data_IF_735528293043
#
_entry.id   IF_735528293043
#
_cell.length_a   1.000
_cell.length_b   1.000
_cell.length_c   1.000
_cell.angle_alpha   90.00
_cell.angle_beta   90.00
_cell.angle_gamma   90.00
#
_symmetry.space_group_name_H-M   'P 1'
#
loop_
_entity.id
_entity.type
_entity.pdbx_description
1 polymer ?
#
# COMPACT_ATOMS: atom_id res chain seq x y z
N UNK A 1 10.95 19.74 -2.25
CA UNK A 1 10.34 18.95 -2.96
C UNK A 1 10.15 17.90 -1.90
N UNK A 2 8.91 17.48 -2.01
CA UNK A 2 8.52 16.62 -0.78
C UNK A 2 8.73 15.12 -1.45
N UNK A 3 9.21 14.14 -0.71
CA UNK A 3 9.27 12.83 -0.92
C UNK A 3 8.45 11.71 -0.53
N UNK A 4 8.43 10.60 -1.40
CA UNK A 4 7.76 9.54 -0.41
C UNK A 4 7.75 8.62 0.95
N UNK A 5 9.09 8.90 0.23
CA UNK A 5 10.12 8.61 2.12
C UNK A 5 9.12 9.13 3.17
N UNK A 6 9.40 10.40 3.22
CA UNK A 6 9.11 11.10 4.40
C UNK A 6 7.90 11.08 4.64
N UNK A 7 6.75 11.23 3.77
CA UNK A 7 5.71 10.83 3.79
C UNK A 7 5.03 9.04 4.87
N UNK A 8 5.66 8.22 4.44
CA UNK A 8 5.60 7.08 4.47
C UNK A 8 6.10 7.00 6.44
N UNK A 9 7.24 7.65 6.70
CA UNK A 9 7.98 7.71 7.68
C UNK A 9 6.37 7.92 8.62
N UNK A 10 6.18 9.66 8.07
CA UNK A 10 5.81 10.56 9.00
C UNK A 10 4.13 9.92 9.03
N UNK A 11 3.56 9.01 8.25
CA UNK A 11 2.22 7.98 8.58
C UNK A 11 2.11 7.13 8.94
N UNK A 12 3.44 6.78 9.84
CA UNK A 12 3.49 5.71 10.63
C UNK A 12 3.81 4.67 10.22
N UNK A 13 4.01 4.05 8.61
CA UNK A 13 4.44 2.76 7.87
C UNK A 13 4.85 1.70 8.48
N UNK A 14 4.62 0.56 9.21
CA UNK A 14 5.31 -0.69 9.64
C UNK A 14 5.75 -1.28 8.70
N UNK A 15 5.29 -1.77 7.83
CA UNK A 15 5.58 -2.87 6.93
C UNK A 15 4.77 -2.66 5.65
N UNK A 16 5.31 -3.17 4.57
CA UNK A 16 4.10 -3.16 3.19
C UNK A 16 2.52 -3.37 2.71
N UNK A 17 2.32 -4.18 3.68
CA UNK A 17 0.61 -4.49 4.39
C UNK A 17 -0.13 -3.65 5.06
N UNK A 18 0.63 -2.88 5.84
CA UNK A 18 -0.05 -1.14 6.84
C UNK A 18 -0.84 -0.63 5.53
N UNK A 19 -1.97 -1.27 4.78
CA UNK A 19 -2.58 -0.35 3.72
C UNK A 19 -3.34 1.18 4.45
N UNK A 20 -3.57 0.95 5.95
CA UNK A 20 -3.74 2.28 5.87
C UNK A 20 -2.99 3.24 5.99
N UNK A 21 -1.45 3.01 7.08
CA UNK A 21 -0.79 4.09 6.88
C UNK A 21 -0.26 4.37 5.25
N UNK A 22 0.00 3.77 4.32
CA UNK A 22 0.39 3.87 3.20
C UNK A 22 -0.56 4.62 2.44
N UNK A 23 -1.93 4.42 2.17
CA UNK A 23 -3.00 4.93 1.55
C UNK A 23 -2.76 6.66 2.20
N UNK A 24 -2.86 6.71 3.67
CA UNK A 24 -2.53 8.00 3.85
C UNK A 24 -1.51 8.92 4.00
N UNK A 25 -0.15 7.80 3.61
CA UNK A 25 1.05 8.28 3.09
C UNK A 25 1.26 9.02 1.65
N UNK A 26 0.13 8.02 1.03
CA UNK A 26 0.15 8.20 -0.58
C UNK A 26 -0.50 10.00 -0.72
N UNK A 27 -1.52 10.11 -0.11
CA UNK A 27 -2.57 11.05 -0.21
C UNK A 27 -1.94 12.60 0.30
N UNK A 28 -1.39 12.15 1.65
CA UNK A 28 -0.26 13.22 2.30
C UNK A 28 1.10 13.65 1.07
N UNK A 29 1.58 12.82 -0.12
CA UNK A 29 2.36 13.00 -0.89
C UNK A 29 1.76 13.51 -2.21
N UNK A 30 0.27 13.63 -2.52
CA UNK A 30 -0.58 14.37 -3.85
C UNK A 30 -0.54 16.15 -2.73
N UNK A 31 -0.98 16.21 -1.43
CA UNK A 31 -1.43 17.29 -0.96
C UNK A 31 -0.76 17.53 0.02
N UNK A 32 0.47 17.75 0.28
CA UNK A 32 1.52 18.09 1.61
C UNK A 32 0.74 17.52 2.45
N UNK A 33 2.13 17.87 3.72
CA UNK A 33 2.39 17.36 4.86
C UNK A 33 1.02 18.20 5.27
N UNK A 34 0.33 19.17 5.34
CA UNK A 34 -0.90 19.86 5.99
C UNK A 34 -2.59 18.57 5.95
N UNK A 35 -2.18 17.87 4.77
CA UNK A 35 -3.44 16.81 4.75
C UNK A 35 -2.73 15.21 5.86
N UNK A 36 -1.54 15.28 6.31
CA UNK A 36 -1.43 14.48 7.17
C UNK A 36 -1.90 14.28 7.94
N UNK A 37 -1.97 15.64 9.21
CA UNK A 37 -2.31 16.19 10.57
C UNK A 37 -3.69 16.13 10.42
N UNK A 38 -4.35 16.39 9.21
CA UNK A 38 -5.68 16.68 9.20
C UNK A 38 -6.51 15.17 8.66
N UNK A 39 -6.04 14.59 8.33
CA UNK A 39 -6.84 13.19 8.49
C UNK A 39 -6.57 12.63 8.92
N UNK A 40 -4.87 11.92 10.11
CA UNK A 40 -5.43 11.85 11.52
C UNK A 40 -6.31 12.38 12.87
N UNK A 41 -6.61 13.59 12.63
CA UNK A 41 -7.54 14.12 13.23
C UNK A 41 -8.97 13.15 13.12
N UNK A 42 -9.21 13.13 12.12
CA UNK A 42 -10.16 12.23 11.89
C UNK A 42 -10.68 11.17 11.05
N UNK A 43 -9.70 10.16 12.25
CA UNK A 43 -9.29 8.47 11.58
C UNK A 43 -8.94 8.20 10.40
N UNK A 44 -7.92 9.07 10.10
CA UNK A 44 -7.24 8.57 8.91
C UNK A 44 -7.30 8.62 7.16
N UNK A 45 -6.70 7.93 6.28
CA UNK A 45 -7.49 8.15 5.01
C UNK A 45 -8.70 7.31 4.71
N UNK A 46 -9.78 8.27 4.15
CA UNK A 46 -10.65 8.02 3.49
C UNK A 46 -11.50 8.80 2.26
N UNK A 47 -11.31 8.19 1.01
CA UNK A 47 -12.05 9.04 -0.11
C UNK A 47 -12.08 10.47 0.10
N UNK A 48 -13.45 10.11 1.50
CA UNK A 48 -14.49 11.23 2.10
C UNK A 48 -13.62 12.66 2.41
N UNK A 49 -12.50 11.91 3.63
CA UNK A 49 -11.55 13.01 3.44
C UNK A 49 -10.39 13.65 3.07
N UNK A 50 -10.42 12.51 1.70
CA UNK A 50 -9.36 13.25 0.18
C UNK A 50 -10.23 14.44 0.00
N UNK A 51 -11.82 14.13 -0.82
CA UNK A 51 -12.78 15.24 -1.28
C UNK A 51 -12.66 16.29 -0.22
N UNK A 52 -13.43 16.38 1.13
CA UNK A 52 -13.47 17.35 2.21
C UNK A 52 -11.62 18.30 1.83
N UNK A 53 -10.96 17.59 2.10
CA UNK A 53 -9.95 18.46 2.38
C UNK A 53 -9.63 19.09 1.00
N UNK A 54 -9.58 18.66 -0.40
CA UNK A 54 -9.49 18.92 -1.50
C UNK A 54 -10.48 20.35 -1.73
N UNK A 55 -11.75 20.41 -1.54
CA UNK A 55 -12.26 20.82 -1.68
C UNK A 55 -12.26 22.43 -0.53
N UNK A 56 -12.21 22.08 0.36
CA UNK A 56 -11.70 23.38 1.46
C UNK A 56 -10.24 23.77 0.89
N UNK A 57 -9.31 23.36 0.34
CA UNK A 57 -8.13 23.59 -0.33
C UNK A 57 -8.02 24.87 -0.92
N UNK A 58 -9.05 24.10 -2.28
CA UNK A 58 -9.75 24.84 -3.25
C UNK A 58 -10.05 26.03 -3.06
N UNK A 59 -10.84 26.25 -2.74
CA UNK A 59 -11.72 27.21 -2.01
C UNK A 59 -10.46 28.11 -1.49
N UNK A 60 -9.98 27.95 -0.20
CA UNK A 60 -8.97 29.14 -0.23
C UNK A 60 -8.27 29.64 -0.91
N UNK A 61 -7.72 29.27 -1.78
CA UNK A 61 -6.82 29.57 -2.93
C UNK A 61 -7.50 29.99 -4.13
N UNK A 62 -8.81 29.95 -4.42
CA UNK A 62 -9.20 30.52 -5.70
C UNK A 62 -9.27 29.72 -6.73
N UNK A 63 -9.29 28.01 -6.28
CA UNK A 63 -8.74 27.15 -7.48
C UNK A 63 -9.98 25.89 -7.71
N UNK A 64 -9.85 25.17 -8.45
CA UNK A 64 -10.66 24.41 -9.15
C UNK A 64 -10.82 23.46 -7.97
N UNK A 65 -9.79 22.79 -7.70
CA UNK A 65 -9.00 21.56 -7.54
C UNK A 65 -8.08 21.80 -6.73
N UNK A 66 -7.65 21.07 -5.62
CA UNK A 66 -6.58 21.07 -4.72
C UNK A 66 -5.65 19.29 -5.13
N UNK A 67 -4.88 19.06 -5.62
CA UNK A 67 -4.30 17.85 -6.32
C UNK A 67 -5.48 16.64 -6.92
N UNK A 68 -5.10 15.96 -6.36
CA UNK A 68 -6.45 14.95 -7.11
C UNK A 68 -6.37 13.82 -5.87
N UNK A 69 -8.24 13.72 -5.90
CA UNK A 69 -8.97 13.21 -4.84
C UNK A 69 -8.96 11.83 -5.15
N UNK A 70 -8.77 11.19 -6.38
CA UNK A 70 -8.52 10.00 -6.50
C UNK A 70 -7.03 9.24 -6.53
N UNK A 71 -5.86 9.89 -5.81
CA UNK A 71 -4.30 9.79 -5.85
C UNK A 71 -4.44 8.42 -5.36
N UNK A 72 -4.75 8.01 -4.37
CA UNK A 72 -4.52 6.70 -3.82
C UNK A 72 -5.10 5.48 -4.89
N UNK A 73 -6.18 5.44 -4.78
CA UNK A 73 -6.75 4.35 -5.95
C UNK A 73 -5.76 4.39 -7.30
N UNK A 74 -5.42 5.55 -7.94
CA UNK A 74 -4.70 5.71 -9.16
C UNK A 74 -3.10 5.29 -8.89
N UNK A 75 -2.69 5.50 -7.52
CA UNK A 75 -1.49 4.78 -7.36
C UNK A 75 -1.36 3.04 -6.80
N UNK A 76 -2.61 2.82 -5.89
CA UNK A 76 -2.80 0.98 -6.10
C UNK A 76 -3.29 0.63 -6.99
N UNK A 77 -3.47 1.03 -7.75
CA UNK A 77 -3.77 0.06 -8.94
C UNK A 77 -3.04 -0.63 -9.56
N UNK A 78 -1.77 0.10 -9.65
CA UNK A 78 -0.36 -0.30 -9.63
C UNK A 78 0.39 -1.08 -8.73
N UNK A 79 -0.25 -1.17 -7.58
CA UNK A 79 0.47 -1.55 -6.35
C UNK A 79 -0.11 -2.76 -6.18
N UNK A 80 1.04 -3.87 -6.31
CA UNK A 80 0.10 -5.39 -6.37
C UNK A 80 -0.85 -5.60 -4.79
N UNK A 81 -0.43 -4.67 -4.09
CA UNK A 81 -0.94 -4.76 -2.72
C UNK A 81 -2.31 -3.96 -2.27
N UNK A 82 -2.25 -2.77 -3.33
CA UNK A 82 -3.59 -2.13 -3.30
C UNK A 82 -4.54 -2.27 -4.35
N UNK A 83 -4.78 -3.56 -5.01
CA UNK A 83 -6.21 -4.06 -5.46
C UNK A 83 -6.80 -4.68 -4.41
N UNK A 84 -6.09 -4.70 -3.19
CA UNK A 84 -7.10 -5.54 -1.74
C UNK A 84 -8.15 -4.92 -1.26
N UNK A 85 -9.58 -4.83 -1.24
CA UNK A 85 -10.28 -4.53 -0.55
C UNK A 85 -10.34 -4.67 1.27
N UNK A 86 -9.58 -4.25 2.04
CA UNK A 86 -9.32 -4.56 2.91
C UNK A 86 -11.33 -4.92 4.06
N UNK A 87 -11.23 -6.02 3.69
CA UNK A 87 -12.51 -6.79 4.27
C UNK A 87 -12.79 -7.90 3.96
N UNK A 88 -12.23 -8.87 3.33
CA UNK A 88 -12.43 -9.80 2.49
C UNK A 88 -11.20 -10.85 2.87
N UNK A 89 -11.27 -12.31 3.66
CA UNK A 89 -10.13 -13.05 3.84
C UNK A 89 -8.99 -13.47 3.03
N UNK A 90 -8.41 -14.41 2.69
CA UNK A 90 -7.73 -15.16 2.15
C UNK A 90 -6.69 -14.62 0.98
N UNK A 91 -7.08 -13.39 0.47
CA UNK A 91 -6.84 -12.94 -0.83
C UNK A 91 -5.39 -12.55 -0.86
N UNK A 92 -4.70 -12.25 0.07
CA UNK A 92 -3.37 -11.66 0.16
C UNK A 92 -2.72 -12.91 0.04
N UNK A 93 -2.57 -14.03 -0.04
CA UNK A 93 -1.58 -15.00 -0.35
C UNK A 93 -1.62 -15.79 -1.63
N UNK A 94 -3.13 -15.45 -1.82
CA UNK A 94 -3.75 -15.47 -3.57
C UNK A 94 -2.71 -14.87 -4.37
N UNK A 95 -2.99 -13.65 -3.81
CA UNK A 95 -2.24 -11.89 -4.39
C UNK A 95 -0.44 -12.25 -4.81
N UNK A 96 -0.19 -12.55 -3.59
CA UNK A 96 1.55 -12.80 -3.40
C UNK A 96 1.84 -13.84 -4.77
N UNK A 97 0.81 -14.92 -4.33
CA UNK A 97 1.77 -16.04 -5.41
C UNK A 97 1.54 -15.80 -6.62
N UNK A 98 0.02 -14.83 -6.98
CA UNK A 98 -0.29 -14.73 -8.28
C UNK A 98 0.95 -13.68 -8.99
N UNK A 99 1.60 -12.80 -8.11
CA UNK A 99 3.01 -12.10 -8.46
C UNK A 99 4.09 -12.93 -8.69
N UNK A 100 3.96 -14.35 -8.79
CA UNK A 100 5.28 -14.61 -8.97
C UNK A 100 5.16 -15.93 -10.28
N UNK A 101 3.53 -15.38 -10.87
CA UNK A 101 3.72 -16.19 -12.36
C UNK A 101 5.01 -15.59 -13.38
N UNK A 102 5.50 -16.78 -13.64
CA UNK A 102 6.94 -16.41 -14.79
C UNK A 102 8.52 -15.95 -13.97
N UNK A 103 8.16 -16.18 -13.04
CA UNK A 103 9.21 -16.54 -12.10
C UNK A 103 9.92 -17.25 -11.36
N UNK A 104 11.32 -17.32 -11.38
CA UNK A 104 11.80 -18.92 -11.22
C UNK A 104 11.85 -19.56 -9.70
N UNK A 105 11.65 -20.44 -9.08
CA UNK A 105 11.59 -20.61 -7.65
C UNK A 105 12.85 -21.20 -6.83
N UNK A 106 13.56 -20.12 -7.44
CA UNK A 106 14.98 -19.68 -6.66
C UNK A 106 14.70 -19.46 -5.30
N UNK A 107 13.93 -18.38 -5.72
CA UNK A 107 13.66 -17.18 -4.08
C UNK A 107 13.58 -18.49 -3.44
N UNK A 108 11.83 -18.65 -3.33
CA UNK A 108 11.27 -20.19 -2.28
C UNK A 108 12.05 -21.09 -2.03
N UNK A 109 12.37 -22.16 -2.86
CA UNK A 109 13.40 -23.37 -2.04
C UNK A 109 14.73 -22.68 -1.02
N UNK A 110 15.05 -21.50 -1.66
CA UNK A 110 16.48 -20.87 -1.13
C UNK A 110 16.01 -20.07 0.23
N UNK A 111 15.04 -19.85 0.44
CA UNK A 111 14.16 -18.96 1.42
C UNK A 111 14.12 -20.19 2.34
N UNK A 112 13.76 -21.25 2.20
CA UNK A 112 13.15 -22.14 2.59
C UNK A 112 14.34 -23.54 3.47
N UNK A 113 15.58 -23.21 3.04
CA UNK A 113 16.72 -23.04 3.37
C UNK A 113 17.30 -24.57 2.86
N UNK A 114 17.03 -24.55 1.33
CA UNK A 114 17.91 -25.72 0.34
C UNK A 114 18.80 -24.90 -0.35
N UNK A 115 20.25 -25.76 -0.28
CA UNK A 115 21.26 -25.06 -0.83
C UNK A 115 21.13 -25.91 -2.03
N UNK A 116 20.24 -26.05 -2.93
CA UNK A 116 20.14 -26.59 -4.42
C UNK A 116 18.50 -26.64 -4.57
N UNK A 117 18.35 -26.69 -6.14
CA UNK A 117 16.74 -26.72 -6.37
C UNK A 117 16.19 -28.34 -6.08
N UNK A 118 15.13 -27.49 -5.07
CA UNK A 118 14.07 -28.13 -4.68
C UNK A 118 12.51 -27.93 -5.49
N UNK A 119 12.04 -29.15 -6.05
CA UNK A 119 10.85 -28.92 -6.96
C UNK A 119 10.19 -29.34 -5.81
N UNK A 120 9.30 -28.62 -4.78
CA UNK A 120 8.75 -28.74 -3.86
C UNK A 120 7.35 -27.63 -3.97
N UNK A 121 6.08 -27.75 -3.59
CA UNK A 121 5.19 -26.63 -3.77
C UNK A 121 4.87 -26.15 -2.36
N UNK A 122 5.30 -26.90 -1.45
CA UNK A 122 5.41 -26.04 -0.37
C UNK A 122 6.40 -24.95 0.32
N UNK A 123 7.22 -24.97 -0.34
CA UNK A 123 8.71 -23.74 -0.40
C UNK A 123 7.89 -22.73 -0.74
N UNK A 124 7.28 -22.46 -2.13
CA UNK A 124 6.42 -21.47 -2.60
C UNK A 124 5.26 -21.44 -1.57
N UNK A 125 3.94 -21.86 -1.67
CA UNK A 125 2.91 -21.80 -0.44
C UNK A 125 3.53 -21.51 1.05
N UNK A 126 4.73 -21.44 1.70
CA UNK A 126 5.17 -21.27 3.12
C UNK A 126 5.28 -19.89 2.35
N UNK A 127 6.56 -19.33 1.80
CA UNK A 127 7.10 -17.72 1.38
C UNK A 127 5.85 -17.44 0.75
N UNK A 128 4.85 -17.52 0.20
CA UNK A 128 3.51 -16.70 0.02
C UNK A 128 3.00 -16.58 1.31
N UNK A 129 3.07 -17.28 2.19
CA UNK A 129 2.52 -16.99 3.11
C UNK A 129 2.98 -15.88 4.32
N UNK A 130 4.69 -16.59 4.66
CA UNK A 130 5.68 -15.87 4.99
C UNK A 130 5.00 -14.05 4.54
N UNK A 131 5.19 -13.47 3.13
CA UNK A 131 5.38 -12.68 2.68
C UNK A 131 3.72 -12.03 2.81
N UNK A 132 2.79 -12.42 3.26
CA UNK A 132 1.48 -12.43 3.66
C UNK A 132 1.57 -12.46 4.94
N UNK A 133 2.08 -12.33 5.87
CA UNK A 133 2.73 -12.11 7.19
C UNK A 133 1.54 -13.39 8.62
N UNK A 134 1.29 -14.23 7.59
CA UNK A 134 0.44 -15.80 8.38
C UNK A 134 1.81 -16.30 9.42
N UNK A 135 3.14 -16.62 9.00
CA UNK A 135 4.11 -17.30 9.52
C UNK A 135 4.82 -16.07 9.71
#
# INVERSE_FOLDING_TARGET
>A
MQEIKSCLERAGVKNPLDMENIKLALQSYNYGNGYLEWAKARGGYTLANAAEFSDMMAQRMGWSSYGDKQYVPHVLQYYAFGRIPTGIGNQAIVQVAASQEGKSGTTYWSWYGFGSRVEWCACFVSWCADQSGYI
#
